data_IF_697482097022
#
_entry.id   IF_697482097022
#
_cell.length_a   1.000
_cell.length_b   1.000
_cell.length_c   1.000
_cell.angle_alpha   90.00
_cell.angle_beta   90.00
_cell.angle_gamma   90.00
#
_symmetry.space_group_name_H-M   'P 1'
#
loop_
_entity.id
_entity.type
_entity.pdbx_description
1 polymer ?
#
# COMPACT_ATOMS: atom_id res chain seq x y z
N UNK A 1 4.11 17.64 -28.57
CA UNK A 1 4.99 18.86 -28.41
C UNK A 1 4.78 20.01 -27.54
N UNK A 2 4.06 19.59 -26.59
CA UNK A 2 3.46 20.56 -25.22
C UNK A 2 4.40 20.84 -24.58
N UNK A 3 6.07 20.14 -24.18
CA UNK A 3 6.41 19.82 -22.92
C UNK A 3 8.13 20.23 -23.56
N UNK A 4 8.36 20.87 -24.93
CA UNK A 4 9.50 21.30 -25.27
C UNK A 4 10.54 22.25 -24.32
N UNK A 5 9.55 23.22 -23.98
CA UNK A 5 9.63 24.76 -23.37
C UNK A 5 10.04 25.02 -21.83
N UNK A 6 9.37 23.82 -20.90
CA UNK A 6 9.80 23.51 -19.47
C UNK A 6 11.44 23.53 -19.67
N UNK A 7 12.02 23.10 -20.25
CA UNK A 7 13.49 22.96 -19.97
C UNK A 7 14.36 24.46 -20.26
N UNK A 8 13.35 25.15 -21.37
CA UNK A 8 13.78 26.46 -21.86
C UNK A 8 13.89 27.51 -20.33
N UNK A 9 13.13 27.26 -19.87
CA UNK A 9 12.98 28.27 -18.62
C UNK A 9 13.70 27.86 -17.27
N UNK A 10 14.46 26.70 -17.41
CA UNK A 10 15.61 26.73 -16.52
C UNK A 10 17.15 27.63 -17.08
N UNK A 11 17.30 27.88 -17.95
CA UNK A 11 18.32 28.31 -19.05
C UNK A 11 18.57 29.84 -18.85
N UNK A 12 17.44 30.75 -18.29
CA UNK A 12 17.04 32.01 -18.35
C UNK A 12 17.42 32.76 -17.40
N UNK A 13 17.26 32.13 -15.75
CA UNK A 13 17.47 32.28 -14.39
C UNK A 13 18.24 31.52 -13.88
N UNK A 14 19.71 32.50 -14.02
CA UNK A 14 20.77 30.97 -13.54
C UNK A 14 21.60 32.06 -12.42
N UNK A 15 21.70 31.23 -11.34
CA UNK A 15 22.51 31.65 -10.24
C UNK A 15 23.04 30.04 -8.79
N UNK A 16 21.93 28.59 -9.03
CA UNK A 16 22.52 27.74 -8.38
C UNK A 16 22.83 26.70 -9.49
N UNK A 17 24.31 26.66 -8.97
CA UNK A 17 24.59 25.08 -9.45
C UNK A 17 23.64 23.37 -8.97
N UNK A 18 22.72 23.61 -8.39
CA UNK A 18 22.12 22.55 -7.63
C UNK A 18 20.72 22.99 -8.12
N UNK A 19 20.16 21.54 -8.98
CA UNK A 19 18.85 21.43 -8.92
C UNK A 19 18.19 21.20 -7.77
N UNK A 20 16.97 21.58 -7.24
CA UNK A 20 16.06 21.86 -6.12
C UNK A 20 14.78 20.74 -6.87
N UNK A 21 14.80 19.39 -5.99
CA UNK A 21 13.75 18.34 -6.63
C UNK A 21 12.18 19.02 -5.49
N UNK A 22 11.30 19.13 -5.97
CA UNK A 22 9.83 19.51 -5.73
C UNK A 22 9.64 18.68 -4.45
N UNK A 23 9.16 18.64 -3.37
CA UNK A 23 8.94 18.17 -2.35
C UNK A 23 7.75 17.03 -2.66
N UNK A 24 8.53 15.68 -2.23
CA UNK A 24 8.21 14.37 -2.33
C UNK A 24 8.71 12.94 -1.62
N UNK A 25 7.83 12.19 -1.81
CA UNK A 25 8.28 11.12 -0.89
C UNK A 25 9.47 10.14 -1.42
N UNK A 26 10.51 10.63 -0.71
CA UNK A 26 11.84 9.62 -0.91
C UNK A 26 11.62 8.35 -1.08
N UNK A 27 11.27 7.38 0.53
CA UNK A 27 11.33 6.13 0.68
C UNK A 27 9.36 5.83 0.48
N UNK A 28 9.49 4.24 0.34
CA UNK A 28 8.25 3.84 0.17
C UNK A 28 7.77 3.57 1.81
N UNK A 29 6.88 4.21 2.44
CA UNK A 29 6.19 3.82 3.60
C UNK A 29 5.52 2.20 3.82
N UNK A 30 4.81 2.20 2.83
CA UNK A 30 3.92 0.43 3.55
C UNK A 30 4.70 -0.60 2.80
N UNK A 31 5.92 -0.17 2.02
CA UNK A 31 7.00 -1.75 1.88
C UNK A 31 7.14 -2.56 2.55
N UNK A 32 7.65 -1.48 3.99
CA UNK A 32 8.09 -2.22 5.33
C UNK A 32 6.79 -3.13 6.28
N UNK A 33 5.73 -2.52 5.84
CA UNK A 33 4.18 -3.08 6.74
C UNK A 33 4.06 -4.66 5.60
N UNK A 34 3.90 -4.67 4.40
CA UNK A 34 3.64 -5.93 3.36
C UNK A 34 4.78 -7.00 3.65
N UNK A 35 4.59 -7.59 3.59
CA UNK A 35 5.22 -8.71 3.54
C UNK A 35 5.68 -9.10 2.26
N UNK A 36 6.78 -8.96 2.31
CA UNK A 36 8.30 -8.90 0.76
C UNK A 36 8.59 -10.38 0.40
N UNK A 37 8.08 -10.88 -1.00
CA UNK A 37 8.10 -11.88 -1.66
C UNK A 37 9.47 -12.06 -2.25
N UNK A 38 10.20 -10.53 -2.44
CA UNK A 38 10.97 -11.39 -3.30
C UNK A 38 11.25 -10.76 -5.08
N UNK A 39 12.05 -10.91 -5.45
CA UNK A 39 12.43 -10.95 -7.05
C UNK A 39 11.04 -11.83 -7.58
N UNK A 40 10.63 -11.39 -8.36
CA UNK A 40 9.31 -13.02 -8.65
C UNK A 40 10.01 -13.33 -10.56
N UNK A 41 9.91 -14.74 -10.32
CA UNK A 41 9.78 -15.10 -11.75
C UNK A 41 8.79 -15.27 -12.32
N UNK A 42 8.00 -14.55 -13.66
CA UNK A 42 7.09 -15.29 -14.10
C UNK A 42 5.65 -13.56 -14.20
N UNK A 43 4.73 -14.34 -14.44
CA UNK A 43 3.78 -12.77 -14.88
C UNK A 43 2.76 -12.81 -13.56
N UNK A 44 2.85 -13.50 -12.48
CA UNK A 44 1.68 -13.57 -11.32
C UNK A 44 2.59 -14.53 -9.92
N UNK A 45 2.18 -14.02 -8.98
CA UNK A 45 2.67 -14.66 -7.98
C UNK A 45 1.08 -15.24 -6.88
N UNK A 46 1.28 -16.79 -6.40
CA UNK A 46 -0.14 -17.06 -5.68
C UNK A 46 0.51 -17.06 -4.32
N UNK A 47 -0.30 -17.18 -3.43
CA UNK A 47 -0.93 -16.75 -1.59
C UNK A 47 -1.67 -17.79 -1.78
N UNK A 48 -1.52 -19.06 -1.13
CA UNK A 48 -2.33 -20.14 -0.61
C UNK A 48 -3.03 -19.58 0.47
N UNK A 49 -4.13 -20.16 0.90
CA UNK A 49 -4.99 -19.67 1.81
C UNK A 49 -5.72 -21.19 2.66
N UNK A 50 -5.65 -21.38 3.57
CA UNK A 50 -6.51 -22.39 4.25
C UNK A 50 -7.90 -22.17 5.22
N UNK A 51 -8.98 -22.53 5.64
CA UNK A 51 -9.90 -21.72 6.52
C UNK A 51 -9.66 -22.84 7.85
N UNK A 52 -10.16 -21.72 8.54
CA UNK A 52 -10.05 -22.94 9.87
C UNK A 52 -10.86 -23.82 10.03
N UNK A 53 -10.71 -24.82 11.17
CA UNK A 53 -11.65 -26.21 11.25
C UNK A 53 -11.65 -26.30 12.57
N UNK A 54 -12.88 -26.72 13.09
CA UNK A 54 -13.20 -26.74 14.55
C UNK A 54 -13.12 -27.97 14.71
N UNK A 55 -12.90 -28.40 16.14
CA UNK A 55 -12.58 -29.43 16.81
C UNK A 55 -14.04 -30.13 17.09
N UNK A 56 -15.01 -30.97 16.75
CA UNK A 56 -16.14 -31.52 17.38
C UNK A 56 -16.19 -32.52 18.31
N UNK A 57 -17.20 -32.49 19.31
CA UNK A 57 -17.13 -33.49 20.00
C UNK A 57 -16.60 -35.05 19.76
N UNK A 58 -16.09 -35.67 20.05
CA UNK A 58 -16.18 -37.53 19.91
C UNK A 58 -17.36 -38.12 20.34
N UNK A 59 -18.19 -38.51 19.05
CA UNK A 59 -19.24 -39.41 19.22
C UNK A 59 -19.12 -40.51 19.64
N UNK A 60 -19.62 -41.71 19.14
CA UNK A 60 -19.94 -42.87 20.10
C UNK A 60 -18.61 -43.21 20.13
N UNK A 61 -17.89 -44.44 21.05
CA UNK A 61 -17.25 -44.97 21.62
C UNK A 61 -16.48 -45.79 20.25
N UNK A 62 -17.34 -46.19 19.46
CA UNK A 62 -17.34 -46.76 18.31
C UNK A 62 -17.55 -46.48 17.28
N UNK A 63 -17.72 -44.92 16.88
CA UNK A 63 -18.58 -44.48 15.86
C UNK A 63 -17.43 -44.39 14.73
N UNK A 64 -17.86 -43.74 13.57
CA UNK A 64 -16.88 -43.67 12.38
C UNK A 64 -16.41 -42.35 12.35
N UNK A 65 -15.45 -41.99 11.60
CA UNK A 65 -14.61 -40.73 11.59
C UNK A 65 -15.29 -40.14 11.08
N UNK A 66 -15.66 -38.75 11.76
CA UNK A 66 -16.00 -37.41 11.31
C UNK A 66 -14.60 -36.90 10.41
N UNK A 67 -14.80 -36.48 9.11
CA UNK A 67 -13.60 -35.57 8.61
C UNK A 67 -14.25 -34.23 8.37
N UNK A 68 -13.23 -32.95 8.54
CA UNK A 68 -13.34 -32.09 8.89
C UNK A 68 -11.97 -31.34 8.03
N UNK A 69 -13.07 -31.04 6.91
CA UNK A 69 -11.79 -30.34 5.66
C UNK A 69 -11.85 -29.24 5.46
N UNK A 70 -10.36 -28.56 5.99
CA UNK A 70 -10.57 -26.56 5.82
C UNK A 70 -10.95 -26.57 4.01
N UNK A 71 -11.94 -25.01 4.40
CA UNK A 71 -11.48 -24.81 2.48
C UNK A 71 -10.22 -24.31 2.24
N UNK A 72 -9.61 -24.57 1.16
CA UNK A 72 -8.68 -24.29 0.51
C UNK A 72 -8.90 -23.67 -0.90
N UNK A 73 -7.91 -22.39 -0.94
CA UNK A 73 -7.61 -21.14 -2.26
C UNK A 73 -6.56 -20.86 -2.67
N UNK A 74 -6.15 -20.50 -3.52
CA UNK A 74 -4.94 -20.00 -4.07
C UNK A 74 -5.31 -18.90 -4.75
N UNK A 75 -4.88 -17.42 -3.85
CA UNK A 75 -5.03 -16.24 -4.42
C UNK A 75 -3.77 -15.40 -4.94
N UNK A 76 -4.49 -15.13 -6.71
CA UNK A 76 -3.29 -14.74 -7.30
C UNK A 76 -3.03 -13.35 -7.36
N UNK A 77 -2.05 -12.75 -7.56
CA UNK A 77 -1.91 -11.51 -7.92
C UNK A 77 -0.61 -11.60 -9.15
N UNK A 78 -1.52 -10.45 -10.64
CA UNK A 78 -1.16 -10.37 -11.51
C UNK A 78 -0.10 -9.31 -11.40
N UNK A 79 0.95 -9.78 -12.08
CA UNK A 79 2.23 -8.75 -12.26
C UNK A 79 1.94 -7.99 -13.23
N UNK A 80 2.13 -6.45 -12.93
CA UNK A 80 1.71 -5.39 -14.12
C UNK A 80 3.44 -4.13 -14.11
N UNK A 81 3.51 -4.36 -15.80
CA UNK A 81 4.57 -3.52 -15.86
C UNK A 81 4.83 -1.68 -15.83
N UNK A 82 5.31 -1.25 -15.38
CA UNK A 82 5.66 0.27 -15.10
C UNK A 82 6.41 0.65 -15.90
N UNK A 83 6.95 1.85 -16.78
CA UNK A 83 8.18 2.34 -16.97
C UNK A 83 8.04 3.68 -17.09
N UNK A 84 9.21 3.97 -16.94
CA UNK A 84 9.23 5.92 -16.61
C UNK A 84 10.17 6.19 -17.26
N UNK A 85 10.95 6.86 -18.07
CA UNK A 85 11.67 7.70 -19.03
C UNK A 85 11.98 8.93 -19.21
N UNK A 86 12.92 9.93 -18.67
CA UNK A 86 13.28 10.95 -19.13
C UNK A 86 14.52 11.38 -19.95
N UNK A 87 13.90 12.15 -20.72
CA UNK A 87 14.70 12.30 -22.27
C UNK A 87 15.27 13.58 -21.65
N UNK A 88 16.99 13.55 -22.07
CA UNK A 88 18.08 14.39 -22.29
C UNK A 88 18.69 14.58 -23.30
N UNK A 89 18.13 15.74 -24.30
CA UNK A 89 18.30 16.26 -25.19
C UNK A 89 19.88 16.91 -25.13
N UNK A 90 21.09 16.00 -26.34
CA UNK A 90 22.05 16.20 -26.41
C UNK A 90 23.30 17.95 -26.29
N UNK A 91 21.86 18.20 -27.10
CA UNK A 91 21.99 19.40 -27.71
C UNK A 91 22.14 21.02 -26.30
N UNK A 92 21.55 19.97 -25.21
CA UNK A 92 21.03 21.26 -23.95
C UNK A 92 22.48 20.61 -22.92
N UNK A 93 22.36 19.59 -23.02
CA UNK A 93 24.03 19.30 -22.30
C UNK A 93 25.29 20.28 -21.92
N UNK A 94 25.28 20.94 -23.30
CA UNK A 94 26.61 21.94 -23.60
C UNK A 94 25.62 23.24 -22.90
N UNK A 95 25.27 23.14 -22.71
CA UNK A 95 24.26 24.99 -21.93
C UNK A 95 23.84 24.72 -20.85
N UNK A 96 23.83 23.51 -20.29
CA UNK A 96 23.97 23.05 -18.63
C UNK A 96 24.81 23.43 -17.87
N UNK A 97 24.75 24.21 -16.84
CA UNK A 97 26.01 24.42 -15.98
C UNK A 97 26.46 23.26 -15.21
N UNK A 98 25.21 22.80 -14.83
CA UNK A 98 25.30 21.47 -13.93
C UNK A 98 24.54 20.11 -14.68
N UNK A 99 25.17 18.75 -14.32
CA UNK A 99 24.55 17.88 -15.24
C UNK A 99 23.52 16.92 -14.18
N UNK A 100 22.25 17.40 -14.50
CA UNK A 100 21.50 17.00 -13.89
C UNK A 100 20.83 15.19 -13.48
N UNK A 101 21.80 14.27 -13.72
CA UNK A 101 21.46 12.40 -13.98
C UNK A 101 21.23 12.54 -12.47
N UNK A 102 22.10 13.06 -11.36
CA UNK A 102 21.78 12.47 -10.16
C UNK A 102 20.29 12.35 -9.83
N UNK A 103 19.97 14.00 -10.15
CA UNK A 103 18.36 14.16 -9.51
C UNK A 103 17.61 13.63 -10.12
N UNK A 104 17.35 13.75 -11.79
CA UNK A 104 16.67 12.56 -12.27
C UNK A 104 16.47 11.23 -12.03
N UNK A 105 17.65 11.17 -11.71
CA UNK A 105 17.74 9.46 -11.09
C UNK A 105 16.92 9.50 -9.56
N UNK A 106 17.39 10.34 -8.84
CA UNK A 106 16.48 10.46 -7.47
C UNK A 106 15.04 10.95 -7.56
N UNK A 107 14.73 11.63 -8.78
CA UNK A 107 13.45 11.24 -9.07
C UNK A 107 12.81 10.28 -9.76
N UNK A 108 13.21 9.36 -10.32
CA UNK A 108 13.00 8.25 -11.04
C UNK A 108 12.82 7.05 -9.45
N UNK A 109 13.68 7.18 -8.85
CA UNK A 109 13.62 6.53 -7.57
C UNK A 109 12.24 6.76 -6.53
N UNK A 110 12.41 8.24 -6.33
CA UNK A 110 10.74 8.50 -5.68
C UNK A 110 9.60 8.02 -6.17
N UNK A 111 9.97 8.52 -7.92
CA UNK A 111 8.14 7.53 -8.27
C UNK A 111 8.21 6.37 -8.14
N UNK A 112 8.92 5.09 -7.98
CA UNK A 112 8.76 3.84 -8.23
C UNK A 112 8.62 3.76 -6.79
N UNK A 113 9.48 4.57 -5.72
CA UNK A 113 8.97 4.15 -4.05
C UNK A 113 7.52 4.35 -3.80
N UNK A 114 6.49 5.98 -4.33
CA UNK A 114 5.39 6.41 -4.57
C UNK A 114 4.43 5.00 -5.08
N UNK A 115 5.04 4.83 -6.26
CA UNK A 115 3.95 3.71 -7.28
C UNK A 115 3.81 2.66 -6.24
N UNK A 116 4.90 2.34 -5.65
CA UNK A 116 5.41 0.62 -4.71
C UNK A 116 3.93 0.96 -3.70
N UNK A 117 3.77 1.75 -2.70
CA UNK A 117 3.04 2.55 -1.93
C UNK A 117 1.74 2.12 -2.43
N UNK A 118 1.24 2.93 -3.48
CA UNK A 118 -0.46 2.93 -4.38
C UNK A 118 -0.37 1.36 -4.52
N UNK A 119 0.62 0.84 -5.07
CA UNK A 119 0.11 -0.84 -5.36
C UNK A 119 -0.05 -1.27 -4.04
N UNK A 120 0.26 -1.14 -2.98
CA UNK A 120 0.31 -1.94 -2.02
C UNK A 120 -1.45 -1.09 -1.37
N UNK A 121 -1.68 -0.02 -1.31
CA UNK A 121 -2.90 -0.08 -0.78
C UNK A 121 -4.22 -0.22 -1.87
N UNK A 122 -3.87 -0.50 -3.10
CA UNK A 122 -4.67 -0.81 -3.90
C UNK A 122 -5.25 -2.03 -3.65
N UNK A 123 -4.05 -2.76 -3.34
CA UNK A 123 -4.07 -4.99 -2.82
C UNK A 123 -4.56 -4.87 -1.59
N UNK A 124 -5.03 -3.77 -0.44
CA UNK A 124 -5.66 -3.79 0.91
C UNK A 124 -6.61 -3.17 0.41
N UNK A 125 -7.35 -2.17 -0.64
CA UNK A 125 -8.89 -2.22 -0.82
C UNK A 125 -9.48 -2.86 -2.08
N UNK A 126 -8.74 -3.21 -2.70
CA UNK A 126 -9.39 -3.75 -3.98
C UNK A 126 -9.51 -5.65 -3.49
N UNK A 127 -10.40 -5.56 -4.70
CA UNK A 127 -10.71 -7.42 -4.99
C UNK A 127 -9.53 -8.07 -4.94
N UNK A 128 -9.34 -9.20 -4.83
CA UNK A 128 -8.49 -10.09 -5.06
C UNK A 128 -8.94 -11.24 -5.93
N UNK A 129 -8.27 -11.50 -6.46
CA UNK A 129 -8.61 -13.27 -7.69
C UNK A 129 -8.26 -14.50 -6.43
N UNK A 130 -9.21 -15.27 -6.42
CA UNK A 130 -9.47 -16.00 -5.59
C UNK A 130 -9.96 -17.57 -6.16
N UNK A 131 -9.32 -18.74 -7.02
CA UNK A 131 -9.17 -19.66 -7.16
C UNK A 131 -9.77 -20.72 -5.90
N UNK A 132 -10.73 -21.71 -5.82
CA UNK A 132 -10.99 -23.17 -5.02
C UNK A 132 -11.71 -24.24 -6.06
N UNK A 133 -11.36 -25.14 -5.35
CA UNK A 133 -11.75 -26.59 -5.86
C UNK A 133 -12.47 -27.07 -5.05
N UNK A 134 -14.31 -27.51 -5.25
CA UNK A 134 -14.95 -28.11 -4.60
C UNK A 134 -14.74 -29.23 -4.49
N UNK A 135 -15.71 -29.93 -3.67
CA UNK A 135 -15.97 -31.80 -3.67
C UNK A 135 -15.89 -32.28 -4.92
N UNK A 136 -16.73 -31.71 -5.48
CA UNK A 136 -16.51 -32.45 -7.04
C UNK A 136 -15.21 -32.09 -8.00
N UNK A 137 -14.08 -32.15 -7.43
CA UNK A 137 -12.67 -30.87 -7.88
C UNK A 137 -12.97 -30.73 -9.27
N UNK A 138 -14.11 -29.89 -9.24
CA UNK A 138 -13.99 -28.55 -9.98
C UNK A 138 -13.51 -27.04 -9.96
N UNK A 139 -12.60 -26.39 -10.33
CA UNK A 139 -12.18 -25.27 -10.02
C UNK A 139 -13.56 -23.88 -10.33
N UNK A 140 -13.58 -23.14 -9.35
CA UNK A 140 -14.26 -21.70 -9.87
C UNK A 140 -13.25 -20.85 -9.09
N UNK A 141 -13.11 -20.00 -10.58
CA UNK A 141 -12.26 -18.20 -9.68
C UNK A 141 -13.14 -16.98 -10.19
N UNK A 142 -12.72 -16.59 -9.23
CA UNK A 142 -13.87 -15.09 -8.56
C UNK A 142 -13.26 -14.17 -7.88
N UNK A 143 -13.73 -13.12 -7.55
CA UNK A 143 -13.13 -11.96 -7.29
C UNK A 143 -13.78 -11.85 -5.55
N UNK A 144 -12.75 -11.71 -5.09
CA UNK A 144 -13.47 -11.60 -3.46
C UNK A 144 -12.75 -9.94 -2.91
N UNK A 145 -13.96 -9.22 -2.87
CA UNK A 145 -13.91 -7.95 -1.98
C UNK A 145 -13.84 -7.88 -0.73
N UNK A 146 -13.50 -6.98 -0.25
CA UNK A 146 -13.81 -7.03 1.28
C UNK A 146 -15.41 -6.98 1.98
N UNK A 147 -15.37 -8.16 2.64
CA UNK A 147 -16.87 -8.05 3.60
C UNK A 147 -17.40 -6.85 3.73
N UNK A 148 -18.56 -6.80 3.98
CA UNK A 148 -18.96 -5.55 4.75
C UNK A 148 -19.16 -5.07 6.03
N UNK A 149 -19.10 -6.52 6.81
CA UNK A 149 -18.50 -6.68 7.99
C UNK A 149 -16.79 -5.98 8.44
N UNK A 150 -16.17 -5.84 7.32
CA UNK A 150 -14.64 -5.58 7.53
C UNK A 150 -14.89 -3.82 6.80
N UNK A 151 -15.74 -3.35 6.69
CA UNK A 151 -15.88 -1.82 6.40
C UNK A 151 -16.86 -1.18 7.33
N UNK A 152 -16.23 -0.32 7.84
CA UNK A 152 -16.79 0.82 8.83
C UNK A 152 -16.97 2.05 7.94
N UNK A 153 -17.91 2.39 8.07
CA UNK A 153 -18.76 3.60 6.98
C UNK A 153 -18.54 4.77 8.21
N UNK A 154 -18.31 6.26 7.75
CA UNK A 154 -18.32 7.39 8.07
C UNK A 154 -19.09 7.90 8.94
N UNK A 155 -20.55 7.08 8.74
CA UNK A 155 -21.73 7.44 9.96
C UNK A 155 -21.39 7.02 11.11
N UNK A 156 -20.61 6.09 11.60
CA UNK A 156 -20.64 5.09 12.63
C UNK A 156 -20.20 5.98 13.66
N UNK A 157 -19.35 7.10 13.72
CA UNK A 157 -19.43 7.82 14.61
C UNK A 157 -18.09 8.92 14.60
N UNK A 158 -17.57 9.59 15.49
CA UNK A 158 -16.20 10.17 15.38
C UNK A 158 -15.30 8.52 15.01
N UNK A 159 -13.76 9.52 14.53
CA UNK A 159 -12.68 8.71 14.40
C UNK A 159 -12.45 7.78 15.27
N UNK A 160 -12.12 8.04 16.55
CA UNK A 160 -11.61 7.49 18.12
C UNK A 160 -13.01 6.27 17.81
N UNK A 161 -14.08 6.08 17.65
CA UNK A 161 -15.31 5.31 17.86
C UNK A 161 -14.83 4.53 16.33
N UNK A 162 -14.69 4.73 15.58
CA UNK A 162 -14.43 3.87 14.35
C UNK A 162 -12.70 3.06 14.80
N UNK A 163 -11.80 3.78 15.12
CA UNK A 163 -11.00 2.68 15.70
C UNK A 163 -11.33 1.42 16.57
N UNK A 164 -11.67 2.31 17.52
CA UNK A 164 -11.72 1.15 18.55
C UNK A 164 -12.71 -0.47 17.74
N UNK A 165 -13.83 0.26 17.09
CA UNK A 165 -14.41 -0.43 16.36
C UNK A 165 -14.04 -1.70 15.17
N UNK A 166 -12.80 -0.88 14.83
CA UNK A 166 -12.04 -1.99 13.76
C UNK A 166 -10.90 -2.83 14.73
N UNK A 167 -10.46 -2.50 15.88
CA UNK A 167 -10.01 -3.30 16.78
C UNK A 167 -10.67 -4.67 17.19
N UNK A 168 -11.92 -4.23 17.15
CA UNK A 168 -13.24 -5.02 17.95
C UNK A 168 -12.91 -6.07 16.82
N UNK A 169 -12.99 -5.75 15.83
CA UNK A 169 -13.20 -6.52 15.04
C UNK A 169 -11.90 -7.28 14.13
N UNK A 170 -10.92 -7.20 14.67
CA UNK A 170 -9.84 -8.00 14.54
C UNK A 170 -9.72 -8.69 15.65
N UNK A 171 -10.31 -8.34 16.70
CA UNK A 171 -10.10 -9.54 18.01
C UNK A 171 -10.98 -10.33 18.29
N UNK A 172 -12.28 -10.32 17.35
CA UNK A 172 -13.48 -10.78 17.00
C UNK A 172 -12.87 -12.14 15.75
N UNK A 173 -11.95 -12.12 15.41
CA UNK A 173 -11.27 -12.36 13.79
C UNK A 173 -10.08 -13.55 14.87
N UNK A 174 -9.98 -13.14 15.72
CA UNK A 174 -8.41 -13.52 16.33
C UNK A 174 -7.16 -13.07 15.23
N UNK A 175 -7.37 -11.87 14.95
CA UNK A 175 -5.80 -11.78 14.11
C UNK A 175 -5.51 -10.20 15.00
N UNK A 176 -5.49 -10.21 16.33
CA UNK A 176 -4.91 -9.32 16.84
C UNK A 176 -3.38 -9.50 17.43
N UNK A 177 -2.78 -8.48 18.54
CA UNK A 177 -1.03 -8.47 18.61
C UNK A 177 -1.35 -9.98 19.75
N UNK A 178 -2.05 -10.67 19.82
CA UNK A 178 -1.78 -11.78 21.13
C UNK A 178 -1.26 -12.60 20.08
N UNK A 179 -1.96 -12.72 19.03
CA UNK A 179 -1.61 -13.40 18.11
C UNK A 179 -0.19 -13.55 17.41
N UNK A 180 0.05 -12.35 17.86
CA UNK A 180 1.92 -12.25 17.43
C UNK A 180 1.97 -11.28 16.19
N UNK A 181 0.48 -10.23 15.86
CA UNK A 181 0.83 -10.10 14.56
C UNK A 181 0.24 -8.23 14.95
N UNK A 182 1.03 -7.22 14.50
CA UNK A 182 1.32 -6.29 14.43
C UNK A 182 0.04 -5.39 13.98
N UNK A 183 -0.82 -4.70 13.96
CA UNK A 183 -1.47 -4.18 13.61
C UNK A 183 -0.86 -2.55 12.83
N UNK A 184 -1.13 -2.58 12.00
CA UNK A 184 -0.99 -0.72 11.03
C UNK A 184 -2.15 -0.40 10.63
N UNK A 185 -2.11 0.95 10.72
CA UNK A 185 -2.96 1.65 10.24
C UNK A 185 -2.56 2.92 9.25
N UNK A 186 -2.83 2.94 7.99
CA UNK A 186 -2.51 4.10 7.32
C UNK A 186 -3.36 5.41 7.91
N UNK A 187 -3.10 6.58 7.84
CA UNK A 187 -3.58 8.22 8.30
C UNK A 187 -3.43 8.85 7.41
N UNK A 188 -4.22 9.66 6.91
CA UNK A 188 -3.89 11.55 6.18
C UNK A 188 -3.63 12.73 7.16
N UNK A 189 -3.19 13.59 6.44
CA UNK A 189 -2.90 14.62 8.05
C UNK A 189 -4.26 15.46 8.13
N UNK A 190 -5.86 15.14 6.84
CA UNK A 190 -7.10 15.49 7.93
C UNK A 190 -6.83 14.43 8.93
N UNK A 191 -7.04 13.35 8.97
CA UNK A 191 -7.09 12.47 10.19
C UNK A 191 -6.24 12.91 11.12
N UNK A 192 -4.70 13.65 11.54
CA UNK A 192 -4.22 13.85 12.44
C UNK A 192 -5.20 15.17 12.89
N UNK A 193 -5.25 15.86 11.82
CA UNK A 193 -5.77 17.17 12.56
C UNK A 193 -7.34 17.04 13.04
N UNK A 194 -7.81 15.47 13.19
CA UNK A 194 -9.21 15.49 13.75
C UNK A 194 -8.91 15.06 15.15
N UNK A 195 -7.71 14.02 15.29
CA UNK A 195 -7.29 13.30 16.37
C UNK A 195 -6.62 13.81 17.40
N UNK A 196 -6.04 15.25 16.57
CA UNK A 196 -5.23 16.28 17.66
C UNK A 196 -6.34 17.61 17.56
N UNK A 197 -7.30 17.62 17.46
CA UNK A 197 -8.65 18.42 17.87
C UNK A 197 -9.69 17.67 18.98
N UNK A 198 -9.39 16.78 18.83
CA UNK A 198 -10.16 15.64 19.86
C UNK A 198 -9.57 16.03 21.54
N UNK A 199 -10.68 17.38 22.14
CA UNK A 199 -10.18 17.60 23.38
C UNK A 199 -10.25 16.31 24.59
N UNK A 200 -10.91 15.34 24.48
CA UNK A 200 -10.68 14.15 25.09
C UNK A 200 -9.72 13.27 25.26
N UNK A 201 -9.19 13.04 24.03
CA UNK A 201 -7.91 13.11 24.05
C UNK A 201 -6.65 13.50 24.04
N UNK A 202 -6.88 14.79 24.05
CA UNK A 202 -5.85 15.76 24.64
C UNK A 202 -5.85 15.96 25.97
N UNK A 203 -6.47 15.94 27.30
CA UNK A 203 -6.82 16.22 28.47
C UNK A 203 -6.33 15.09 29.39
N UNK A 204 -6.67 13.93 28.80
CA UNK A 204 -6.46 12.62 29.73
C UNK A 204 -5.48 11.23 29.31
N UNK A 205 -4.12 11.98 28.55
CA UNK A 205 -3.23 11.11 27.86
C UNK A 205 -1.88 11.51 27.54
N UNK A 206 -1.46 11.70 28.44
CA UNK A 206 0.36 12.06 28.49
C UNK A 206 0.92 11.77 26.74
N UNK A 207 0.28 10.47 26.09
CA UNK A 207 0.80 10.06 24.93
C UNK A 207 0.24 11.53 23.78
N UNK A 208 -1.41 11.88 24.17
CA UNK A 208 -1.89 12.66 23.46
C UNK A 208 -0.93 14.30 23.01
N UNK A 209 -0.21 14.63 24.18
CA UNK A 209 0.44 15.85 24.54
C UNK A 209 1.73 15.68 23.84
N UNK A 210 2.35 14.57 24.08
CA UNK A 210 3.57 14.07 23.08
C UNK A 210 3.70 14.17 21.59
N UNK A 211 2.04 13.55 21.05
CA UNK A 211 1.94 13.77 19.85
C UNK A 211 1.39 15.31 19.13
N UNK A 212 0.85 16.27 20.32
CA UNK A 212 0.81 17.80 19.99
C UNK A 212 2.22 17.99 19.65
N UNK A 213 3.37 17.82 20.48
CA UNK A 213 4.56 18.24 20.36
C UNK A 213 5.67 18.21 19.32
N UNK A 214 5.30 17.08 18.68
CA UNK A 214 5.99 15.96 17.95
C UNK A 214 5.79 16.42 16.56
N UNK A 215 4.39 16.77 16.69
CA UNK A 215 3.41 17.00 15.27
C UNK A 215 2.75 15.46 14.63
N UNK A 216 2.96 14.66 15.06
CA UNK A 216 2.65 13.23 14.15
C UNK A 216 2.64 12.59 15.17
N UNK A 217 1.77 11.06 14.73
CA UNK A 217 1.68 9.94 15.19
C UNK A 217 2.77 9.06 15.87
N UNK A 218 3.42 9.46 16.72
CA UNK A 218 4.76 8.83 17.25
C UNK A 218 4.84 7.74 17.74
N UNK A 219 4.91 6.52 17.28
CA UNK A 219 5.07 4.97 18.10
C UNK A 219 4.29 4.23 18.02
N UNK A 220 3.46 3.66 18.54
CA UNK A 220 2.22 2.58 19.09
C UNK A 220 1.60 3.43 19.51
N UNK A 221 -0.16 4.04 18.92
CA UNK A 221 -0.76 4.80 19.91
C UNK A 221 -1.71 3.65 19.25
N UNK A 222 -2.30 3.47 20.58
CA UNK A 222 -3.60 2.40 20.88
C UNK A 222 -3.51 0.97 20.49
N UNK A 223 -2.19 0.56 20.48
CA UNK A 223 -1.12 -0.72 20.41
C UNK A 223 -1.40 -1.08 18.59
N UNK A 224 -1.77 0.12 17.77
CA UNK A 224 -1.27 0.26 16.37
C UNK A 224 -0.14 0.83 16.08
N UNK A 225 0.52 0.71 14.71
CA UNK A 225 2.13 1.28 13.69
C UNK A 225 0.95 2.19 12.93
N UNK A 226 0.96 3.70 13.12
CA UNK A 226 0.59 5.01 12.37
C UNK A 226 1.54 4.85 11.13
N UNK A 227 0.78 4.67 9.76
CA UNK A 227 1.76 5.30 8.61
C UNK A 227 1.44 6.23 7.66
N UNK A 228 1.54 7.23 7.42
CA UNK A 228 1.26 8.50 6.94
C UNK A 228 1.31 8.31 5.53
N UNK A 229 0.16 8.48 4.65
CA UNK A 229 -0.21 8.56 3.34
C UNK A 229 -1.43 9.23 3.10
N UNK A 230 -1.36 9.73 1.78
CA UNK A 230 -2.45 10.70 1.66
C UNK A 230 -3.04 10.46 0.32
N UNK A 231 -2.31 9.12 -0.24
CA UNK A 231 -3.67 8.75 -1.57
C UNK A 231 -4.06 7.99 -1.46
N UNK A 232 -5.50 8.32 -0.60
CA UNK A 232 -6.29 7.48 -0.32
C UNK A 232 -7.05 7.07 -1.47
N UNK A 233 -7.98 6.50 -2.26
CA UNK A 233 -9.32 6.06 -2.58
C UNK A 233 -10.58 7.10 -1.96
N UNK A 234 -11.86 7.32 -2.39
CA UNK A 234 -12.87 7.89 -1.68
C UNK A 234 -13.53 6.59 -1.21
N UNK A 235 -14.22 7.06 -0.18
CA UNK A 235 -15.17 6.01 0.60
C UNK A 235 -16.24 6.11 -0.10
N UNK A 236 -17.41 5.38 0.98
CA UNK A 236 -18.42 4.80 0.38
C UNK A 236 -19.37 5.75 -0.33
N UNK A 237 -19.86 7.35 0.58
CA UNK A 237 -20.02 8.83 0.24
C UNK A 237 -18.92 9.33 -0.83
N UNK A 238 -18.49 8.75 -1.25
CA UNK A 238 -17.94 9.62 -2.64
C UNK A 238 -16.34 10.54 -2.29
N UNK A 239 -16.53 11.45 -3.17
CA UNK A 239 -15.52 12.55 -2.34
C UNK A 239 -15.04 13.42 -1.53
N UNK A 240 -16.24 13.29 -0.41
CA UNK A 240 -15.92 13.77 0.52
C UNK A 240 -15.80 13.14 1.62
N UNK A 241 -15.53 11.93 1.46
CA UNK A 241 -15.09 10.67 1.88
C UNK A 241 -14.04 10.09 1.88
N UNK A 242 -13.18 9.67 2.12
CA UNK A 242 -11.97 8.75 1.88
C UNK A 242 -11.72 7.66 3.20
N UNK A 243 -10.97 6.65 2.12
CA UNK A 243 -11.22 5.14 2.97
C UNK A 243 -9.82 4.91 3.61
N UNK A 244 -9.45 4.76 4.41
CA UNK A 244 -8.30 4.48 5.29
C UNK A 244 -8.08 2.94 5.39
N UNK A 245 -7.17 2.32 6.25
CA UNK A 245 -7.12 0.88 6.24
C UNK A 245 -6.85 0.26 7.02
N UNK A 246 -6.89 -0.45 8.60
CA UNK A 246 -6.05 -0.93 9.62
C UNK A 246 -5.90 -2.19 8.85
N UNK A 247 -5.02 -2.84 9.11
CA UNK A 247 -4.27 -4.26 8.40
C UNK A 247 -3.39 -4.96 9.61
N UNK A 248 -3.36 -6.13 9.47
CA UNK A 248 -2.05 -7.19 10.06
C UNK A 248 -0.83 -6.62 8.90
N UNK A 249 0.52 -6.94 9.64
CA UNK A 249 1.36 -7.37 8.53
C UNK A 249 1.85 -8.12 7.79
N UNK A 250 0.61 -9.12 7.93
CA UNK A 250 0.86 -10.73 7.28
C UNK A 250 -0.49 -10.49 6.07
N UNK A 251 -1.07 -9.42 5.90
CA UNK A 251 -2.46 -9.23 5.35
C UNK A 251 -1.85 -8.80 3.65
N UNK A 252 -1.01 -8.08 3.78
CA UNK A 252 -0.89 -7.97 2.40
C UNK A 252 0.84 -8.56 1.58
N UNK A 253 0.85 -8.81 0.92
CA UNK A 253 2.15 -9.73 0.08
C UNK A 253 2.48 -9.33 -0.93
N UNK A 254 3.56 -8.20 -1.43
CA UNK A 254 3.99 -7.30 -2.39
C UNK A 254 5.67 -8.33 -2.69
N UNK A 255 5.42 -8.28 -4.31
CA UNK A 255 6.36 -9.15 -5.05
C UNK A 255 7.11 -7.88 -6.62
N UNK A 256 7.76 -8.02 -6.58
CA UNK A 256 9.21 -7.23 -7.68
C UNK A 256 9.49 -7.77 -8.45
N UNK A 257 9.58 -7.25 -9.91
CA UNK A 257 10.49 -7.81 -10.90
C UNK A 257 11.11 -6.64 -11.49
N UNK A 258 12.34 -6.69 -11.54
CA UNK A 258 13.18 -5.68 -12.39
C UNK A 258 13.33 -5.93 -13.86
N UNK A 259 13.22 -5.68 -14.60
CA UNK A 259 12.87 -5.79 -16.06
C UNK A 259 14.24 -5.28 -16.83
N UNK A 260 14.45 -4.18 -16.57
CA UNK A 260 15.53 -3.28 -16.48
C UNK A 260 15.69 -2.32 -15.42
N UNK A 261 16.72 -2.39 -14.63
CA UNK A 261 17.66 -1.28 -13.78
C UNK A 261 17.14 0.17 -13.96
N UNK A 262 17.02 1.15 -13.46
CA UNK A 262 17.65 2.86 -13.67
C UNK A 262 18.89 2.19 -14.42
N UNK A 263 18.80 2.82 -15.88
CA UNK A 263 20.51 3.34 -16.33
C UNK A 263 19.67 4.24 -17.66
N UNK A 264 21.16 4.67 -17.94
CA UNK A 264 21.15 5.76 -18.97
C UNK A 264 21.16 5.21 -20.30
N UNK A 265 20.53 4.49 -21.60
CA UNK A 265 20.63 4.54 -22.30
C UNK A 265 20.55 5.80 -23.59
N UNK A 266 21.14 5.42 -24.79
CA UNK A 266 20.64 6.77 -25.71
C UNK A 266 20.14 6.03 -26.85
N UNK A 267 18.99 6.29 -27.19
CA UNK A 267 17.93 6.32 -28.59
C UNK A 267 18.51 6.65 -29.94
N UNK A 268 19.11 5.75 -30.82
CA UNK A 268 19.66 6.59 -31.63
C UNK A 268 18.07 6.67 -33.02
N UNK A 269 17.31 5.87 -32.73
CA UNK A 269 15.84 6.52 -33.32
C UNK A 269 14.96 8.07 -33.11
N UNK A 270 16.02 8.75 -32.12
CA UNK A 270 15.06 9.64 -31.28
C UNK A 270 16.44 10.88 -31.49
N UNK A 271 17.08 11.11 -32.58
CA UNK A 271 18.69 11.55 -32.89
C UNK A 271 19.48 11.62 -31.47
N UNK A 272 19.83 10.25 -31.37
CA UNK A 272 20.93 9.90 -30.53
C UNK A 272 20.71 10.62 -29.13
N UNK A 273 19.47 10.81 -27.92
CA UNK A 273 18.72 11.23 -27.27
C UNK A 273 19.31 10.18 -26.14
N UNK A 274 19.85 10.98 -24.86
CA UNK A 274 20.14 10.25 -23.85
C UNK A 274 18.65 9.87 -23.07
N UNK A 275 18.54 8.96 -22.51
CA UNK A 275 17.28 8.46 -21.58
C UNK A 275 17.82 7.96 -20.65
N UNK A 276 17.37 8.87 -19.46
CA UNK A 276 17.54 8.16 -18.20
C UNK A 276 16.03 7.53 -17.60
N UNK A 277 16.17 6.05 -17.09
CA UNK A 277 14.68 5.35 -17.02
C UNK A 277 15.31 4.04 -16.84
N UNK A 278 13.93 3.40 -16.25
CA UNK A 278 13.98 1.91 -16.29
C UNK A 278 12.58 1.41 -16.09
N UNK A 279 12.20 0.17 -16.44
CA UNK A 279 11.00 -0.83 -16.60
C UNK A 279 11.26 -1.76 -14.98
N UNK A 280 9.82 -1.60 -14.82
CA UNK A 280 9.77 -2.40 -13.51
C UNK A 280 8.62 -3.55 -13.83
N UNK A 281 8.26 -4.63 -13.08
CA UNK A 281 7.34 -4.66 -12.87
C UNK A 281 6.63 -5.20 -11.33
N UNK A 282 5.48 -4.92 -10.75
CA UNK A 282 5.42 -4.99 -9.55
C UNK A 282 3.66 -5.74 -9.40
N UNK A 283 3.48 -6.24 -8.34
CA UNK A 283 2.17 -6.64 -7.82
C UNK A 283 2.18 -6.47 -6.72
N UNK A 284 1.04 -6.62 -5.63
CA UNK A 284 0.96 -6.83 -4.38
C UNK A 284 -0.81 -7.87 -4.32
N UNK A 285 -0.88 -8.33 -3.23
CA UNK A 285 -2.09 -9.30 -2.97
C UNK A 285 -2.57 -9.12 -1.59
N UNK A 286 -3.54 -9.63 -1.40
CA UNK A 286 -4.18 -9.26 -0.08
C UNK A 286 -4.52 -11.03 0.36
N UNK A 287 -3.89 -11.23 1.16
CA UNK A 287 -3.62 -12.45 2.00
C UNK A 287 -5.11 -13.30 2.39
N UNK A 288 -5.56 -12.73 3.31
CA UNK A 288 -6.86 -12.84 4.13
C UNK A 288 -7.71 -11.64 4.23
N UNK A 289 -9.11 -11.68 3.77
CA UNK A 289 -10.31 -10.81 4.59
C UNK A 289 -10.25 -10.04 5.88
N UNK A 290 -10.35 -10.91 6.84
CA UNK A 290 -9.94 -10.89 8.00
C UNK A 290 -8.99 -9.95 8.92
N UNK A 291 -7.66 -10.00 8.21
CA UNK A 291 -6.60 -9.30 8.44
C UNK A 291 -6.87 -8.20 8.04
N UNK A 292 -7.87 -7.30 7.35
CA UNK A 292 -7.92 -6.08 6.83
C UNK A 292 -9.14 -5.70 7.30
N UNK A 293 -9.05 -4.38 7.86
CA UNK A 293 -10.53 -3.49 8.06
C UNK A 293 -10.47 -1.81 7.51
N UNK A 294 -11.29 -1.47 6.45
CA UNK A 294 -11.18 -0.94 5.70
C UNK A 294 -12.40 0.37 6.71
N UNK A 295 -11.90 1.76 6.96
CA UNK A 295 -12.10 2.91 7.23
C UNK A 295 -12.87 3.86 6.90
N UNK A 296 -14.16 4.21 6.30
CA UNK A 296 -14.23 5.54 5.73
C UNK A 296 -14.80 6.71 6.65
N UNK A 297 -13.74 7.53 6.14
CA UNK A 297 -13.96 9.22 7.00
C UNK A 297 -14.89 10.24 6.05
N UNK A 298 -14.77 11.00 6.99
CA UNK A 298 -15.17 12.77 6.15
C UNK A 298 -13.84 13.28 6.16
N UNK A 299 -13.88 14.07 4.64
CA UNK A 299 -12.59 14.93 4.88
C UNK A 299 -12.61 16.46 4.72
#
# INVERSE_FOLDING_TARGET
>A
MANENKIMAAFVIQYHDTYEIAAMQNESRLLKTAVNRGKIQGESFTINDMGQVEMSPSGNRFGDTTWSIPDAGVRTALMADYDLFIPIESRDLPKLKAVPTDKYMKNLINARNRKIDDIIYQALVGGVTRTTVNDAGVESTGTVNLPAGQIILSGFGSLKQQIIKAKSIFRANECDEHNGETLNMIYTASMLEDILGDTTLTSADFMAVKMLQEGAVSGKWLGVNWIPYEKLNNGAGGATEKRTVMYTSSAVHFGDADITGFDISKRPDKKNISQVGGVHSFAAGRANEQKVVAIDFLV
#
